data_IF_485594949039
#
_entry.id   IF_485594949039
#
_cell.length_a   1.000
_cell.length_b   1.000
_cell.length_c   1.000
_cell.angle_alpha   90.00
_cell.angle_beta   90.00
_cell.angle_gamma   90.00
#
_symmetry.space_group_name_H-M   'P 1'
#
loop_
_entity.id
_entity.type
_entity.pdbx_description
1 polymer ?
#
# COMPACT_ATOMS: atom_id res chain seq x y z
N UNK A 1 -32.49 1.03 3.48
CA UNK A 1 -31.57 2.25 3.37
C UNK A 1 -30.25 1.77 4.77
N UNK A 2 -28.95 1.82 4.34
CA UNK A 2 -27.61 1.34 4.70
C UNK A 2 -27.45 2.20 5.41
N UNK A 3 -26.68 2.00 6.76
CA UNK A 3 -26.12 3.39 7.43
C UNK A 3 -24.96 3.62 6.87
N UNK A 4 -24.71 5.25 6.84
CA UNK A 4 -23.41 5.74 6.61
C UNK A 4 -22.03 5.47 7.28
N UNK A 5 -21.47 4.50 7.28
CA UNK A 5 -20.39 4.53 8.28
C UNK A 5 -19.25 4.87 7.94
N UNK A 6 -18.90 5.62 6.99
CA UNK A 6 -17.46 6.25 6.83
C UNK A 6 -17.76 7.66 6.24
N UNK A 7 -17.23 8.80 7.30
CA UNK A 7 -17.19 9.74 6.95
C UNK A 7 -16.49 10.53 5.69
N UNK A 8 -15.47 9.71 5.27
CA UNK A 8 -14.87 10.05 4.02
C UNK A 8 -14.28 8.83 3.50
N UNK A 9 -15.03 8.58 1.94
CA UNK A 9 -14.47 6.91 1.53
C UNK A 9 -13.02 7.27 0.58
N UNK A 10 -12.71 8.67 0.23
CA UNK A 10 -11.81 8.72 -0.87
C UNK A 10 -10.26 9.23 0.12
N UNK A 11 -10.00 9.35 1.25
CA UNK A 11 -8.71 10.02 1.69
C UNK A 11 -7.70 9.23 1.78
N UNK A 12 -7.41 9.14 0.37
CA UNK A 12 -5.75 8.60 0.55
C UNK A 12 -5.28 8.91 1.92
N UNK A 13 -4.35 8.30 2.30
CA UNK A 13 -3.42 8.57 3.62
C UNK A 13 -2.34 9.33 2.90
N UNK A 14 -2.52 10.61 3.77
CA UNK A 14 -1.33 11.81 3.60
C UNK A 14 0.19 11.35 2.73
N UNK A 15 0.31 11.54 1.68
CA UNK A 15 1.95 11.36 0.99
C UNK A 15 3.08 12.01 1.95
N UNK A 16 2.65 12.90 3.03
CA UNK A 16 3.44 13.21 4.15
C UNK A 16 3.47 12.43 4.92
N UNK A 17 4.68 12.06 4.77
CA UNK A 17 5.46 10.63 5.74
C UNK A 17 4.85 11.67 7.28
N UNK A 18 4.28 11.11 8.18
CA UNK A 18 3.99 11.67 9.30
C UNK A 18 5.18 12.38 10.35
N UNK A 19 5.20 13.72 9.90
CA UNK A 19 6.97 14.47 10.21
C UNK A 19 8.22 13.54 11.27
N UNK A 20 9.35 12.75 10.51
CA UNK A 20 10.16 12.62 11.14
C UNK A 20 9.86 11.17 10.93
N UNK A 21 9.16 10.38 10.61
CA UNK A 21 8.99 8.93 10.51
C UNK A 21 8.98 8.34 8.75
N UNK A 22 10.37 7.91 8.72
CA UNK A 22 10.71 7.12 7.43
C UNK A 22 9.78 5.84 7.38
N UNK A 23 9.44 5.83 5.99
CA UNK A 23 8.82 4.22 6.37
C UNK A 23 9.25 3.39 6.47
N UNK A 24 9.07 3.01 7.56
CA UNK A 24 9.77 1.61 8.41
C UNK A 24 9.48 0.20 7.92
N UNK A 25 8.61 -0.07 7.01
CA UNK A 25 8.44 -1.17 6.30
C UNK A 25 9.17 -1.51 5.62
N UNK A 26 10.41 -1.54 4.38
CA UNK A 26 11.20 -2.09 3.89
C UNK A 26 12.56 -2.28 5.00
N UNK A 27 13.20 -1.36 6.28
CA UNK A 27 13.66 -1.53 6.81
C UNK A 27 13.67 -2.42 7.39
N UNK A 28 12.49 -2.84 8.35
CA UNK A 28 11.76 -3.66 8.99
C UNK A 28 12.11 -5.16 8.87
N UNK A 29 11.56 -5.12 7.13
CA UNK A 29 11.63 -6.36 6.42
C UNK A 29 13.02 -6.68 6.87
N UNK A 30 13.55 -5.83 5.83
CA UNK A 30 15.46 -5.98 5.98
C UNK A 30 15.91 -6.83 6.98
N UNK A 31 15.96 -6.15 8.20
CA UNK A 31 15.90 -6.32 9.32
C UNK A 31 15.48 -7.52 10.01
N UNK A 32 14.34 -8.23 10.00
CA UNK A 32 14.10 -9.97 10.20
C UNK A 32 14.37 -10.77 9.05
N UNK A 33 14.99 -10.14 7.87
CA UNK A 33 14.94 -11.29 6.99
C UNK A 33 16.86 -11.52 7.25
N UNK A 34 17.63 -10.38 7.39
CA UNK A 34 18.57 -10.79 8.07
C UNK A 34 18.50 -11.77 9.46
N UNK A 35 17.46 -11.32 10.76
CA UNK A 35 17.57 -11.40 11.24
C UNK A 35 17.40 -13.07 11.56
N UNK A 36 16.72 -13.10 10.39
CA UNK A 36 16.09 -15.04 10.32
C UNK A 36 17.26 -15.94 9.63
N UNK A 37 18.16 -15.17 8.88
CA UNK A 37 19.54 -15.84 8.20
C UNK A 37 20.02 -15.98 8.98
N UNK A 38 20.57 -15.20 10.11
CA UNK A 38 21.74 -14.90 10.88
C UNK A 38 21.58 -15.37 12.16
N UNK A 39 20.37 -15.86 12.63
CA UNK A 39 19.90 -16.22 13.79
C UNK A 39 21.50 -17.29 14.32
N UNK A 40 21.96 -16.07 15.66
CA UNK A 40 23.14 -17.37 16.54
C UNK A 40 24.33 -16.81 15.79
N UNK A 41 24.72 -16.22 14.70
CA UNK A 41 25.92 -15.78 14.36
C UNK A 41 26.47 -14.53 13.97
N UNK A 42 25.58 -13.63 14.00
CA UNK A 42 25.67 -12.45 14.50
C UNK A 42 25.14 -11.44 15.33
N UNK A 43 25.79 -10.63 15.49
CA UNK A 43 25.36 -9.69 16.90
C UNK A 43 24.02 -8.64 16.82
N UNK A 44 23.16 -8.55 17.17
CA UNK A 44 22.17 -7.52 16.92
C UNK A 44 22.38 -6.13 16.53
N UNK A 45 23.13 -5.59 17.67
CA UNK A 45 24.27 -4.42 17.10
C UNK A 45 24.90 -4.30 15.35
N UNK A 46 25.28 -5.19 14.82
CA UNK A 46 25.94 -5.95 13.39
C UNK A 46 24.96 -5.84 12.55
N UNK A 47 23.70 -6.84 12.96
CA UNK A 47 22.34 -6.48 12.56
C UNK A 47 21.88 -5.13 12.30
N UNK A 48 21.54 -4.06 13.28
CA UNK A 48 21.14 -3.00 12.82
C UNK A 48 22.02 -1.87 11.93
N UNK A 49 23.26 -2.09 12.25
CA UNK A 49 24.47 -1.52 11.31
C UNK A 49 23.94 -1.50 10.11
N UNK A 50 24.12 -3.12 9.47
CA UNK A 50 23.74 -3.25 8.49
C UNK A 50 22.36 -2.51 7.97
N UNK A 51 21.40 -2.43 8.49
CA UNK A 51 20.17 -2.01 8.65
C UNK A 51 19.34 -0.66 8.13
N UNK A 52 20.77 0.26 8.71
CA UNK A 52 20.73 1.47 8.76
C UNK A 52 19.85 2.30 10.06
N UNK A 53 20.12 1.02 10.88
CA UNK A 53 18.61 1.40 11.95
C UNK A 53 19.39 1.57 13.36
N UNK A 54 18.81 2.51 14.46
CA UNK A 54 19.11 2.37 15.55
C UNK A 54 19.03 0.89 16.63
N UNK A 55 20.18 0.82 17.26
CA UNK A 55 20.36 -0.53 18.20
C UNK A 55 18.84 -0.61 18.89
N UNK A 56 18.63 0.26 19.60
CA UNK A 56 16.85 0.67 20.11
C UNK A 56 15.44 0.29 19.51
N UNK A 57 15.67 0.47 17.46
CA UNK A 57 15.02 -0.16 16.87
C UNK A 57 14.99 -1.46 16.50
N UNK A 58 15.70 -1.70 16.83
CA UNK A 58 16.35 -3.34 16.26
C UNK A 58 15.71 -4.43 17.79
N UNK A 59 16.29 -3.85 18.85
CA UNK A 59 15.38 -4.29 20.42
C UNK A 59 14.03 -4.12 20.09
N UNK A 60 13.08 -3.21 20.06
CA UNK A 60 11.53 -2.63 19.77
C UNK A 60 11.49 -3.94 19.21
N UNK A 61 12.06 -4.22 18.06
CA UNK A 61 11.57 -4.75 17.28
C UNK A 61 11.64 -6.73 17.36
N UNK A 62 12.92 -7.06 17.65
CA UNK A 62 12.91 -7.92 18.07
C UNK A 62 12.00 -8.58 19.31
N UNK A 63 11.48 -7.50 20.25
CA UNK A 63 10.79 -7.66 21.62
C UNK A 63 9.18 -8.37 20.61
N UNK A 64 8.98 -7.29 19.82
CA UNK A 64 7.67 -7.46 19.64
C UNK A 64 7.46 -8.92 17.96
N UNK A 65 8.51 -9.00 18.17
CA UNK A 65 8.81 -10.86 17.48
C UNK A 65 8.45 -10.91 16.11
N UNK A 66 8.85 -12.18 15.40
CA UNK A 66 8.78 -12.02 13.94
C UNK A 66 7.01 -12.68 13.50
N UNK A 67 6.30 -12.44 14.42
CA UNK A 67 4.73 -12.26 14.01
C UNK A 67 4.05 -10.85 13.10
N UNK A 68 5.47 -9.33 13.18
CA UNK A 68 4.58 -8.34 13.16
C UNK A 68 6.02 -8.03 11.37
N UNK A 69 6.50 -9.37 10.84
CA UNK A 69 6.88 -9.34 9.78
C UNK A 69 5.73 -9.18 8.65
N UNK A 70 4.51 -9.09 8.92
CA UNK A 70 3.66 -9.40 8.09
C UNK A 70 3.41 -8.06 7.75
N UNK A 71 3.79 -8.17 6.10
CA UNK A 71 2.87 -7.18 5.62
C UNK A 71 1.67 -7.31 5.83
N UNK A 72 1.10 -6.59 6.37
CA UNK A 72 -0.34 -6.38 6.70
C UNK A 72 -1.02 -6.69 5.58
N UNK A 73 -0.56 -5.70 4.77
CA UNK A 73 -1.39 -5.79 2.78
C UNK A 73 -0.48 -6.66 2.64
N UNK A 74 -1.34 -8.00 1.85
CA UNK A 74 -1.00 -8.53 0.65
C UNK A 74 -0.74 -7.70 -0.34
N UNK A 75 -0.10 -7.94 -1.26
CA UNK A 75 0.78 -7.41 -2.22
C UNK A 75 -0.86 -7.62 -3.66
N UNK A 76 -1.30 -6.78 -3.59
CA UNK A 76 -2.43 -6.33 -4.78
C UNK A 76 -1.21 -6.85 -5.97
N UNK A 77 -1.89 -7.83 -6.62
CA UNK A 77 -1.78 -8.79 -7.67
C UNK A 77 -1.82 -7.70 -8.84
N UNK A 78 -2.99 -6.33 -8.50
CA UNK A 78 -3.28 -5.29 -9.80
C UNK A 78 -2.39 -4.53 -9.66
N UNK A 79 -1.83 -3.89 -9.69
CA UNK A 79 -1.17 -2.53 -9.65
C UNK A 79 -1.86 -1.40 -10.39
N UNK A 80 -2.21 -0.93 -9.86
CA UNK A 80 -2.81 0.51 -9.41
C UNK A 80 -4.36 0.64 -9.63
N UNK A 81 -5.52 1.34 -9.46
CA UNK A 81 -6.79 1.25 -9.46
C UNK A 81 -7.59 0.52 -10.91
N UNK A 82 -8.30 -0.47 -10.49
CA UNK A 82 -8.99 -0.93 -11.48
C UNK A 82 -9.98 0.19 -11.59
N UNK A 83 -9.95 0.48 -13.01
CA UNK A 83 -10.54 1.26 -14.43
C UNK A 83 -12.45 1.35 -13.59
N UNK A 84 -12.43 2.61 -13.54
CA UNK A 84 -14.00 2.55 -13.26
C UNK A 84 -14.72 2.39 -14.42
N UNK A 85 -13.93 2.59 -15.63
CA UNK A 85 -14.95 2.08 -17.25
C UNK A 85 -14.55 0.69 -17.12
N UNK A 86 -15.77 0.24 -17.80
CA UNK A 86 -15.10 -1.34 -18.52
C UNK A 86 -15.45 -1.54 -19.72
N UNK A 87 -14.74 -2.40 -20.59
CA UNK A 87 -14.78 -2.52 -21.87
C UNK A 87 -16.00 -2.00 -22.60
N UNK A 88 -17.09 -2.29 -22.54
CA UNK A 88 -18.49 -2.48 -22.61
C UNK A 88 -18.61 -1.00 -22.30
N UNK A 89 -18.55 -0.28 -21.02
CA UNK A 89 -18.60 1.30 -21.41
C UNK A 89 -18.19 1.80 -22.67
N UNK A 90 -16.80 1.73 -22.97
CA UNK A 90 -16.29 2.30 -24.25
C UNK A 90 -17.07 1.69 -25.59
N UNK A 91 -16.94 0.36 -25.54
CA UNK A 91 -17.79 0.01 -26.85
C UNK A 91 -19.44 0.34 -26.73
N UNK A 92 -19.97 1.16 -26.09
CA UNK A 92 -21.51 1.84 -25.81
C UNK A 92 -21.10 3.19 -26.26
N UNK A 93 -20.13 3.75 -25.96
CA UNK A 93 -19.54 5.08 -26.10
C UNK A 93 -19.42 5.24 -27.61
N UNK A 94 -18.08 4.46 -28.15
CA UNK A 94 -17.94 4.29 -29.73
C UNK A 94 -19.15 4.10 -30.52
N UNK A 95 -19.94 2.95 -30.20
CA UNK A 95 -20.96 2.58 -31.01
C UNK A 95 -21.94 3.83 -31.48
N UNK A 96 -22.06 4.66 -32.89
CA UNK A 96 -22.98 5.32 -32.88
C UNK A 96 -24.61 5.39 -33.04
N UNK A 97 -25.27 3.68 -32.76
CA UNK A 97 -26.16 3.53 -32.33
C UNK A 97 -26.72 3.09 -30.97
N UNK A 98 -25.70 3.29 -30.31
CA UNK A 98 -26.07 2.72 -28.81
C UNK A 98 -25.31 3.94 -28.10
N UNK A 99 -24.69 4.96 -28.30
CA UNK A 99 -24.33 6.11 -27.56
C UNK A 99 -25.43 7.34 -27.32
N UNK A 100 -25.67 6.98 -26.40
CA UNK A 100 -27.03 8.19 -25.88
C UNK A 100 -26.62 9.50 -25.85
N UNK A 101 -25.58 10.03 -26.11
CA UNK A 101 -25.17 11.50 -25.70
C UNK A 101 -25.23 11.94 -27.47
N UNK A 102 -25.13 10.91 -28.59
CA UNK A 102 -24.97 11.32 -30.29
C UNK A 102 -26.48 11.81 -30.33
N UNK A 103 -27.73 11.00 -29.31
CA UNK A 103 -29.01 11.43 -29.64
C UNK A 103 -29.17 12.65 -29.15
N UNK A 104 -28.85 13.52 -28.75
CA UNK A 104 -28.54 15.10 -27.67
C UNK A 104 -28.92 15.86 -28.94
N UNK A 105 -30.20 16.38 -29.07
CA UNK A 105 -30.13 17.74 -30.44
C UNK A 105 -28.52 18.26 -29.84
N UNK A 106 -27.89 19.29 -30.56
CA UNK A 106 -26.90 20.11 -30.59
C UNK A 106 -27.92 21.40 -30.23
N UNK A 107 -27.71 21.81 -29.03
CA UNK A 107 -28.40 23.45 -28.49
C UNK A 107 -26.98 24.46 -29.38
N UNK A 108 -27.72 25.24 -30.50
CA UNK A 108 -26.75 25.89 -31.48
C UNK A 108 -26.64 27.46 -30.93
#
# INVERSE_FOLDING_TARGET
>A
MAPLTRTHPDRTPSPNLLSNKEATTTRRCRFFDVFERSSGTRSLRSIARDCGISEGTARYWKKQGPTNKRRTRPASKVLGHKSRVTKSTCKILVSPSRNPVRKHPFEA
#
